data_IF_536952317639
#
_entry.id   IF_536952317639
#
_cell.length_a   1.000
_cell.length_b   1.000
_cell.length_c   1.000
_cell.angle_alpha   90.00
_cell.angle_beta   90.00
_cell.angle_gamma   90.00
#
_symmetry.space_group_name_H-M   'P 1'
#
loop_
_entity.id
_entity.type
_entity.pdbx_description
1 polymer ?
#
# COMPACT_ATOMS: atom_id res chain seq x y z
N UNK A 1 4.73 -25.03 -15.50
CA UNK A 1 5.28 -24.86 -14.17
C UNK A 1 3.76 -24.20 -13.08
N UNK A 2 3.14 -24.78 -12.12
CA UNK A 2 2.50 -24.18 -11.85
C UNK A 2 3.00 -22.91 -10.45
N UNK A 3 3.68 -22.07 -10.37
CA UNK A 3 4.16 -21.17 -9.30
C UNK A 3 2.65 -21.20 -8.09
N UNK A 4 3.08 -21.16 -6.38
CA UNK A 4 1.91 -20.67 -5.56
C UNK A 4 1.61 -19.49 -6.29
N UNK A 5 0.12 -19.01 -5.82
CA UNK A 5 -0.32 -18.13 -5.80
C UNK A 5 0.18 -16.24 -5.47
N UNK A 6 1.24 -16.82 -4.40
CA UNK A 6 2.28 -16.22 -3.82
C UNK A 6 3.10 -15.03 -4.46
N UNK A 7 3.38 -16.18 -5.43
CA UNK A 7 4.58 -15.81 -6.43
C UNK A 7 4.59 -15.22 -7.84
N UNK A 8 3.09 -15.47 -8.67
CA UNK A 8 2.56 -14.66 -9.85
C UNK A 8 2.61 -13.79 -9.57
N UNK A 9 3.08 -12.57 -9.87
CA UNK A 9 2.74 -11.47 -10.25
C UNK A 9 2.43 -10.50 -11.47
N UNK A 10 1.93 -9.69 -11.42
CA UNK A 10 1.42 -9.42 -12.98
C UNK A 10 2.13 -10.28 -14.07
N UNK A 11 2.59 -11.15 -14.86
CA UNK A 11 2.63 -10.74 -16.05
C UNK A 11 2.00 -10.35 -17.42
N UNK A 12 1.23 -9.17 -16.55
CA UNK A 12 0.76 -8.48 -17.80
C UNK A 12 1.88 -7.13 -17.95
N UNK A 13 2.48 -7.25 -19.34
CA UNK A 13 3.26 -6.17 -20.09
C UNK A 13 4.24 -5.39 -19.25
N UNK A 14 5.57 -5.91 -18.91
CA UNK A 14 6.09 -5.03 -17.88
C UNK A 14 6.41 -3.62 -18.85
N UNK A 15 6.30 -3.60 -20.20
CA UNK A 15 6.45 -2.31 -21.11
C UNK A 15 5.26 -1.42 -20.56
N UNK A 16 3.86 -1.80 -20.33
CA UNK A 16 3.05 -0.71 -19.96
C UNK A 16 3.44 0.59 -18.18
N UNK A 17 4.50 -0.50 -17.66
CA UNK A 17 4.64 0.26 -16.95
C UNK A 17 5.01 1.32 -16.58
N UNK A 18 6.05 1.33 -17.41
CA UNK A 18 7.49 2.44 -18.22
C UNK A 18 6.53 3.67 -18.43
N UNK A 19 5.09 3.49 -18.62
CA UNK A 19 4.14 4.98 -19.25
C UNK A 19 3.75 5.37 -18.52
N UNK A 20 3.14 4.67 -16.77
CA UNK A 20 3.02 5.29 -15.79
C UNK A 20 3.16 6.70 -15.63
N UNK A 21 2.68 7.92 -15.52
CA UNK A 21 2.54 9.05 -15.44
C UNK A 21 3.22 9.21 -13.91
N UNK A 22 4.43 10.16 -13.84
CA UNK A 22 4.60 10.34 -12.47
C UNK A 22 3.47 11.07 -11.41
N UNK A 23 3.40 10.40 -9.99
CA UNK A 23 2.46 11.07 -8.97
C UNK A 23 3.12 12.29 -8.86
N UNK A 24 2.42 13.73 -8.89
CA UNK A 24 2.50 14.97 -8.28
C UNK A 24 0.79 14.82 -7.61
N UNK A 25 1.25 14.76 -6.52
CA UNK A 25 0.25 15.00 -5.35
C UNK A 25 0.85 15.82 -4.48
N UNK A 26 0.05 16.75 -3.79
CA UNK A 26 -0.03 18.01 -2.94
C UNK A 26 -0.52 17.32 -1.60
N UNK A 27 -1.28 15.53 -1.32
CA UNK A 27 -1.56 15.02 -0.26
C UNK A 27 -0.51 14.95 0.92
N UNK A 28 -0.73 15.67 1.80
CA UNK A 28 0.42 15.19 3.13
C UNK A 28 -0.28 14.43 4.48
N UNK A 29 0.30 14.07 4.96
CA UNK A 29 -0.59 13.20 6.24
C UNK A 29 0.14 13.16 7.20
N UNK A 30 0.19 13.83 8.66
CA UNK A 30 1.08 13.93 9.82
C UNK A 30 1.59 11.96 10.19
N UNK A 31 3.07 12.19 10.91
CA UNK A 31 3.51 10.48 10.99
C UNK A 31 3.06 10.30 12.32
N UNK A 32 2.16 11.08 13.01
CA UNK A 32 1.68 11.22 14.31
C UNK A 32 0.53 9.54 13.80
N UNK A 33 -0.34 10.36 12.95
CA UNK A 33 -1.60 9.95 12.29
C UNK A 33 -1.69 8.34 11.22
N UNK A 34 -0.06 8.35 10.52
CA UNK A 34 0.09 6.83 9.84
C UNK A 34 0.44 6.02 11.08
N UNK A 35 1.16 6.48 12.49
CA UNK A 35 1.53 5.21 13.53
C UNK A 35 0.42 5.26 13.95
N UNK A 36 -0.92 6.32 14.16
CA UNK A 36 -1.90 5.75 15.08
C UNK A 36 -2.78 4.74 14.11
N UNK A 37 -2.85 5.20 13.10
CA UNK A 37 -3.53 4.35 11.90
C UNK A 37 -3.31 2.72 11.79
N UNK A 38 -1.47 2.87 12.15
CA UNK A 38 -0.90 1.72 11.73
C UNK A 38 -1.12 0.58 13.34
N UNK A 39 -1.43 0.90 13.83
CA UNK A 39 -1.28 0.38 15.46
C UNK A 39 -2.97 -0.01 15.59
N UNK A 40 -4.11 0.83 15.12
CA UNK A 40 -5.50 0.42 15.16
C UNK A 40 -5.42 -0.80 13.70
N UNK A 41 -4.56 -0.38 13.05
CA UNK A 41 -4.95 -1.64 11.53
C UNK A 41 -4.53 -2.89 12.02
N UNK A 42 -3.33 -2.96 12.64
CA UNK A 42 -2.88 -4.66 13.53
C UNK A 42 -3.28 -4.96 14.38
N UNK A 43 -4.57 -4.09 14.83
CA UNK A 43 -5.42 -4.91 15.96
C UNK A 43 -6.40 -5.68 15.72
N UNK A 44 -7.02 -4.87 14.63
CA UNK A 44 -8.31 -5.57 14.62
C UNK A 44 -8.53 -6.31 13.00
N UNK A 45 -7.95 -7.48 12.91
CA UNK A 45 -8.46 -8.68 12.11
C UNK A 45 -8.61 -9.96 13.04
N UNK A 46 -10.03 -10.14 12.97
CA UNK A 46 -10.52 -11.48 13.37
C UNK A 46 -9.83 -12.73 12.86
N UNK A 47 -10.29 -12.52 11.78
CA UNK A 47 -9.82 -13.37 11.02
C UNK A 47 -8.30 -13.92 11.41
N UNK A 48 -7.19 -12.52 11.38
CA UNK A 48 -6.07 -13.41 11.64
C UNK A 48 -5.98 -14.12 13.04
N UNK A 49 -6.08 -13.17 13.51
CA UNK A 49 -6.66 -13.75 15.35
C UNK A 49 -6.26 -15.57 15.23
N UNK A 50 -7.78 -15.53 14.79
CA UNK A 50 -8.31 -17.07 14.62
C UNK A 50 -7.04 -18.21 13.59
N UNK A 51 -6.47 -17.35 12.50
CA UNK A 51 -5.93 -18.32 11.54
C UNK A 51 -4.45 -17.68 11.45
N UNK A 52 -3.85 -16.79 12.16
CA UNK A 52 -2.61 -16.28 11.50
C UNK A 52 -2.09 -16.29 10.56
N UNK A 53 -3.03 -16.43 9.00
CA UNK A 53 -2.75 -16.55 7.93
C UNK A 53 -3.39 -16.76 6.68
N UNK A 54 -3.49 -14.49 7.01
CA UNK A 54 -4.35 -13.30 6.28
C UNK A 54 -3.19 -12.46 6.00
N UNK A 55 -3.30 -11.67 4.94
CA UNK A 55 -2.48 -10.02 4.99
C UNK A 55 -3.89 -9.55 5.02
N UNK A 56 -3.73 -8.11 5.43
CA UNK A 56 -4.73 -7.34 5.50
C UNK A 56 -4.14 -5.97 4.85
N UNK A 57 -5.06 -5.03 4.04
CA UNK A 57 -4.82 -4.02 3.44
C UNK A 57 -6.08 -2.96 4.06
N UNK A 58 -5.65 -1.63 3.73
CA UNK A 58 -6.38 -0.85 4.29
C UNK A 58 -6.28 0.22 3.51
N UNK A 59 -7.13 0.97 3.05
CA UNK A 59 -7.26 2.67 2.20
C UNK A 59 -8.11 3.41 2.75
N UNK A 60 -7.13 4.54 3.31
CA UNK A 60 -7.79 5.75 4.17
C UNK A 60 -8.10 6.91 3.05
N UNK A 61 -8.94 7.40 3.16
CA UNK A 61 -9.08 8.44 2.02
C UNK A 61 -9.09 10.01 2.79
N UNK A 62 -8.84 10.91 1.85
CA UNK A 62 -9.09 12.11 2.34
C UNK A 62 -10.14 12.69 3.56
N UNK A 63 -11.39 12.03 2.85
CA UNK A 63 -13.08 12.27 3.39
C UNK A 63 -12.93 11.42 4.59
N UNK A 64 -11.99 10.88 5.19
CA UNK A 64 -12.33 9.95 6.14
C UNK A 64 -12.69 8.86 5.87
N UNK A 65 -13.37 8.40 4.92
CA UNK A 65 -13.31 7.15 4.30
C UNK A 65 -12.15 5.82 4.73
N UNK A 66 -12.50 4.72 5.05
CA UNK A 66 -11.89 3.33 5.07
C UNK A 66 -12.43 2.36 4.66
N UNK A 67 -11.82 1.53 3.94
CA UNK A 67 -11.89 0.55 3.17
C UNK A 67 -10.68 -0.37 3.61
N UNK A 68 -11.65 -2.02 4.28
CA UNK A 68 -10.48 -2.73 4.51
C UNK A 68 -10.90 -3.75 3.90
N UNK A 69 -9.55 -4.66 3.77
CA UNK A 69 -9.63 -5.75 2.83
C UNK A 69 -8.68 -7.21 3.83
N UNK A 70 -9.08 -8.32 3.27
CA UNK A 70 -8.38 -9.60 4.10
C UNK A 70 -8.23 -10.66 2.38
N UNK A 71 -7.14 -11.24 2.40
CA UNK A 71 -6.46 -12.43 1.88
C UNK A 71 -5.80 -12.98 2.18
N UNK A 72 -5.50 -14.75 1.78
CA UNK A 72 -4.15 -15.29 2.27
C UNK A 72 -3.37 -14.66 1.35
N UNK A 73 -3.38 -14.02 -0.15
CA UNK A 73 -2.44 -13.03 -0.95
C UNK A 73 -1.97 -12.05 -0.99
N UNK A 74 -1.06 -11.48 -0.05
CA UNK A 74 -0.94 -10.02 -0.04
C UNK A 74 -0.91 -9.00 -1.06
N UNK A 75 -1.05 -9.52 -2.31
CA UNK A 75 -1.30 -8.99 -3.69
C UNK A 75 -2.58 -8.58 -3.58
N UNK A 76 -3.36 -10.06 -3.55
CA UNK A 76 -5.28 -9.86 -3.82
C UNK A 76 -5.40 -9.02 -2.51
N UNK A 77 -5.03 -8.70 -1.14
CA UNK A 77 -5.75 -7.89 -0.51
C UNK A 77 -5.57 -6.43 -0.76
N UNK A 78 -4.61 -6.20 -1.57
CA UNK A 78 -4.39 -4.58 -2.23
C UNK A 78 -5.34 -4.49 -3.45
N UNK A 79 -5.36 -5.69 -4.56
CA UNK A 79 -6.77 -5.65 -5.28
C UNK A 79 -8.03 -5.38 -4.87
N UNK A 80 -8.41 -6.08 -4.13
CA UNK A 80 -9.65 -5.95 -3.08
C UNK A 80 -9.99 -4.57 -2.74
N UNK A 81 -9.35 -4.04 -2.08
CA UNK A 81 -9.40 -3.10 -1.00
C UNK A 81 -9.25 -1.67 -2.04
N UNK A 82 -8.89 -1.66 -3.84
CA UNK A 82 -8.93 -0.68 -4.40
C UNK A 82 -10.17 -0.99 -4.77
N UNK A 83 -10.06 -2.12 -5.42
CA UNK A 83 -11.51 -2.68 -6.37
C UNK A 83 -12.61 -1.92 -5.29
N UNK A 84 -12.59 -2.43 -4.36
CA UNK A 84 -14.12 -1.80 -3.14
C UNK A 84 -13.88 -0.33 -3.32
N UNK A 85 -12.85 0.24 -3.16
CA UNK A 85 -12.93 1.70 -3.31
C UNK A 85 -13.63 2.62 -4.94
N UNK A 86 -13.14 1.78 -6.20
CA UNK A 86 -13.77 1.54 -7.48
C UNK A 86 -15.05 1.48 -7.82
N UNK A 87 -15.36 -0.19 -7.01
CA UNK A 87 -16.75 0.29 -7.04
C UNK A 87 -17.78 1.07 -6.26
N UNK A 88 -17.22 1.85 -5.37
CA UNK A 88 -17.76 2.86 -4.61
C UNK A 88 -17.66 4.21 -5.43
N UNK A 89 -16.70 4.24 -6.53
CA UNK A 89 -16.66 5.23 -7.24
C UNK A 89 -15.81 6.32 -6.20
N UNK A 90 -15.25 6.08 -5.60
CA UNK A 90 -14.14 6.84 -4.38
C UNK A 90 -12.97 7.36 -5.72
N UNK A 91 -13.13 8.01 -5.04
CA UNK A 91 -11.05 8.71 -5.65
C UNK A 91 -10.03 8.69 -4.96
N UNK A 92 -9.22 7.88 -4.94
CA UNK A 92 -8.14 7.46 -4.39
C UNK A 92 -6.65 8.35 -4.49
N UNK A 93 -6.70 9.28 -5.20
CA UNK A 93 -5.36 10.02 -5.12
C UNK A 93 -4.93 10.85 -4.17
N UNK A 94 -6.26 10.96 -3.48
CA UNK A 94 -5.52 11.54 -2.09
C UNK A 94 -5.78 10.91 -0.72
N UNK A 95 -5.17 9.90 -0.89
CA UNK A 95 -5.06 8.35 0.21
C UNK A 95 -4.03 7.78 0.56
N UNK A 96 -3.84 7.37 1.50
CA UNK A 96 -3.02 6.05 1.96
C UNK A 96 -3.24 4.78 2.04
N UNK A 97 -2.81 4.21 1.46
CA UNK A 97 -2.77 2.20 1.23
C UNK A 97 -1.73 1.96 2.58
N UNK A 98 -2.13 0.95 3.76
CA UNK A 98 -1.92 0.83 4.77
C UNK A 98 -1.99 -1.21 4.44
N UNK A 99 -0.67 -1.49 4.35
CA UNK A 99 -0.82 -2.81 4.17
C UNK A 99 0.15 -3.93 5.37
N UNK A 100 0.07 -5.32 5.57
CA UNK A 100 0.75 -6.24 6.23
C UNK A 100 1.90 -6.69 5.87
N UNK A 101 1.74 -6.96 4.79
CA UNK A 101 2.80 -7.57 3.70
C UNK A 101 3.82 -6.97 3.31
N UNK A 102 5.22 -7.39 3.09
CA UNK A 102 6.31 -6.81 2.34
C UNK A 102 5.91 -6.02 1.45
N UNK A 103 6.40 -4.91 0.95
CA UNK A 103 5.96 -4.14 -0.38
C UNK A 103 7.01 -4.41 -1.84
N UNK A 104 6.66 -5.33 -1.91
CA UNK A 104 7.96 -5.47 -3.61
C UNK A 104 7.14 -4.40 -5.00
N UNK A 105 8.07 -4.12 -5.61
CA UNK A 105 7.69 -3.33 -7.03
C UNK A 105 6.15 -3.84 -7.58
N UNK A 106 5.80 -4.80 -7.29
CA UNK A 106 4.18 -5.24 -7.94
C UNK A 106 3.00 -4.63 -6.66
N UNK A 107 3.69 -4.81 -5.51
CA UNK A 107 2.37 -3.89 -4.68
C UNK A 107 2.66 -2.38 -5.45
N UNK A 108 4.14 -1.97 -5.17
CA UNK A 108 4.18 -0.23 -5.32
C UNK A 108 3.83 -0.38 -6.71
N UNK A 109 3.74 -1.01 -8.13
CA UNK A 109 2.96 -0.62 -9.64
C UNK A 109 1.15 -0.55 -9.66
N UNK A 110 0.90 -1.95 -8.53
CA UNK A 110 -0.53 -1.33 -8.05
C UNK A 110 -1.06 -0.21 -7.98
N UNK A 111 -0.56 0.88 -6.77
CA UNK A 111 -0.26 2.08 -6.22
C UNK A 111 -0.09 3.20 -7.57
N UNK A 112 0.78 2.91 -8.28
CA UNK A 112 0.92 3.32 -9.10
C UNK A 112 0.04 3.88 -10.61
N UNK A 113 -0.62 2.70 -11.16
CA UNK A 113 -1.56 2.98 -12.03
C UNK A 113 -3.01 3.58 -11.23
N UNK A 114 -3.21 2.96 -9.60
CA UNK A 114 -4.37 3.60 -9.18
C UNK A 114 -3.98 5.43 -8.81
N UNK A 115 -3.07 5.77 -8.90
CA UNK A 115 -2.45 7.07 -8.64
C UNK A 115 -2.29 7.44 -6.61
N UNK A 116 -2.35 6.40 -6.13
CA UNK A 116 -2.65 6.26 -4.39
C UNK A 116 -0.72 7.09 -4.28
N UNK A 117 -0.80 8.04 -3.69
CA UNK A 117 0.16 8.10 -3.56
C UNK A 117 1.08 7.97 -2.08
N UNK A 118 0.44 7.23 -1.36
CA UNK A 118 1.53 6.77 -0.03
C UNK A 118 1.04 5.57 0.41
N UNK A 119 2.38 4.95 0.08
CA UNK A 119 1.73 3.66 0.95
C UNK A 119 3.21 3.25 1.88
N UNK A 120 2.50 2.72 2.72
CA UNK A 120 2.84 2.20 4.22
C UNK A 120 2.74 0.62 4.57
N UNK A 121 3.91 0.03 5.11
CA UNK A 121 3.52 -1.24 5.08
C UNK A 121 4.64 -1.33 6.72
N UNK A 122 3.91 -1.88 7.80
CA UNK A 122 4.47 -2.69 8.96
C UNK A 122 5.36 -3.57 8.20
N UNK A 123 5.88 -4.39 7.43
CA UNK A 123 6.85 -5.26 6.60
C UNK A 123 7.97 -4.41 5.95
N UNK A 124 8.98 -4.89 5.74
CA UNK A 124 10.16 -4.59 4.73
C UNK A 124 9.84 -4.37 3.49
N UNK A 125 10.58 -3.36 2.69
CA UNK A 125 10.32 -3.04 1.60
C UNK A 125 11.54 -3.54 0.69
N UNK A 126 11.23 -3.92 -0.52
CA UNK A 126 12.29 -4.47 -1.05
C UNK A 126 13.04 -3.35 -2.30
N UNK A 127 14.11 -3.70 -2.61
CA UNK A 127 14.72 -2.61 -3.43
C UNK A 127 14.87 -2.32 -4.37
N UNK A 128 13.47 -2.85 -5.75
CA UNK A 128 12.82 -2.50 -6.59
C UNK A 128 11.45 -2.03 -6.35
N UNK A 129 10.94 -2.26 -5.19
CA UNK A 129 10.19 -1.67 -4.34
C UNK A 129 10.07 -0.10 -4.63
N UNK A 130 11.55 0.22 -3.73
CA UNK A 130 12.18 1.49 -3.40
C UNK A 130 12.18 2.24 -4.71
N UNK A 131 12.99 1.59 -5.44
CA UNK A 131 13.38 2.33 -7.00
C UNK A 131 12.09 2.15 -7.56
N UNK A 132 10.90 1.76 -7.96
CA UNK A 132 9.57 1.65 -8.90
C UNK A 132 8.85 3.21 -7.92
N UNK A 133 8.67 3.18 -6.33
CA UNK A 133 8.26 4.09 -5.89
C UNK A 133 9.20 5.72 -5.87
N UNK A 134 10.16 5.50 -5.95
CA UNK A 134 10.93 6.49 -6.77
C UNK A 134 10.55 6.98 -7.72
N UNK A 135 10.77 6.34 -9.10
CA UNK A 135 10.87 6.71 -10.47
C UNK A 135 9.02 7.29 -10.49
N UNK A 136 8.57 6.52 -9.50
CA UNK A 136 6.73 7.25 -10.32
C UNK A 136 5.99 8.19 -9.17
N UNK A 137 6.84 8.53 -7.89
CA UNK A 137 6.44 9.49 -7.43
C UNK A 137 5.43 9.07 -5.78
N UNK A 138 5.96 8.08 -5.80
CA UNK A 138 5.37 7.33 -3.83
C UNK A 138 5.88 7.54 -2.89
N UNK A 139 5.28 8.13 -2.03
CA UNK A 139 6.19 7.71 -0.66
C UNK A 139 6.06 6.47 -0.23
N UNK A 140 7.23 5.96 -0.11
CA UNK A 140 7.11 4.56 0.57
C UNK A 140 7.49 4.89 2.23
N UNK A 141 6.78 3.95 2.83
CA UNK A 141 7.03 3.30 4.31
C UNK A 141 6.72 2.28 4.74
N UNK A 142 8.00 1.74 5.17
CA UNK A 142 8.08 0.49 5.29
C UNK A 142 8.69 0.46 7.30
N UNK A 143 8.49 -0.43 7.36
CA UNK A 143 8.60 -1.11 9.06
C UNK A 143 7.68 -0.26 10.21
N UNK A 144 6.58 0.24 9.54
CA UNK A 144 6.18 1.29 10.63
C UNK A 144 5.34 0.87 12.07
N UNK A 145 5.90 0.66 13.09
CA UNK A 145 5.37 -0.03 14.20
C UNK A 145 5.69 0.53 15.06
N UNK A 146 4.89 0.61 16.31
CA UNK A 146 5.21 1.08 18.13
C UNK A 146 5.23 2.72 17.29
N UNK A 147 6.61 3.00 17.70
CA UNK A 147 6.77 4.98 17.41
C UNK A 147 7.49 4.98 16.89
N UNK A 148 7.69 4.02 15.71
CA UNK A 148 8.74 4.36 14.36
C UNK A 148 8.06 3.68 12.99
N UNK A 149 8.63 4.33 11.92
CA UNK A 149 8.90 3.96 10.83
C UNK A 149 10.08 4.53 9.54
N UNK A 150 9.83 3.61 8.49
CA UNK A 150 11.10 4.11 7.64
C UNK A 150 10.50 4.95 6.46
N UNK A 151 10.67 6.40 5.93
CA UNK A 151 10.40 6.58 4.76
C UNK A 151 11.48 6.38 3.86
N UNK A 152 11.27 6.08 2.77
CA UNK A 152 12.36 5.54 1.60
C UNK A 152 12.01 6.60 0.64
N UNK A 153 11.51 6.96 0.00
CA UNK A 153 11.27 8.32 -1.04
C UNK A 153 10.02 9.13 -0.90
N UNK A 154 10.46 10.07 -1.31
CA UNK A 154 9.23 11.23 -1.41
C UNK A 154 8.84 12.04 -0.05
N UNK A 155 9.56 11.88 0.60
CA UNK A 155 9.52 12.50 2.05
C UNK A 155 8.75 13.67 2.59
N UNK A 156 8.56 14.58 1.80
CA UNK A 156 7.59 15.59 1.58
C UNK A 156 6.48 15.68 1.86
N UNK A 157 5.88 14.45 1.79
CA UNK A 157 4.39 14.39 2.01
C UNK A 157 3.58 13.84 3.41
N UNK A 158 4.85 13.76 3.81
CA UNK A 158 5.08 13.32 5.60
C UNK A 158 5.45 14.33 6.52
N UNK A 159 4.29 15.15 7.26
CA UNK A 159 4.60 16.02 8.61
C UNK A 159 5.09 15.35 9.70
N UNK A 160 6.31 15.82 10.26
CA UNK A 160 6.67 15.16 11.10
C UNK A 160 5.69 16.24 12.63
#
# INVERSE_FOLDING_TARGET
>A
TLTSGCCVGVTGNAEKIFDCAFINSDYKVHAKDILSNMKLFNTSSKLFDNTGCVHKAELVLEDGTIYVTEDIGRHNAIDKVIGLASMNKKDVKKSVLYATGRLSMEMVVKCVMHKIPIVVSKAAVTFQGIKSANEHGITLVGFARGSKMNVYTHSGRINV
#
